data_IF_535202567560
#
_entry.id   IF_535202567560
#
_cell.length_a   1.000
_cell.length_b   1.000
_cell.length_c   1.000
_cell.angle_alpha   90.00
_cell.angle_beta   90.00
_cell.angle_gamma   90.00
#
_symmetry.space_group_name_H-M   'P 1'
#
loop_
_entity.id
_entity.type
_entity.pdbx_description
1 polymer ?
#
# COMPACT_ATOMS: atom_id res chain seq x y z
N UNK A 1 -8.89 -20.20 -13.19
CA UNK A 1 -10.04 -19.83 -12.69
C UNK A 1 -9.54 -19.02 -11.12
N UNK A 2 -9.40 -19.79 -10.30
CA UNK A 2 -9.06 -19.19 -9.08
C UNK A 2 -8.13 -18.20 -8.80
N UNK A 3 -6.89 -18.23 -9.87
CA UNK A 3 -5.61 -17.77 -9.99
C UNK A 3 -6.08 -16.41 -10.69
N UNK A 4 -6.94 -15.65 -11.74
CA UNK A 4 -7.28 -15.16 -12.17
C UNK A 4 -8.33 -13.97 -11.17
N UNK A 5 -9.31 -14.88 -10.31
CA UNK A 5 -9.97 -13.97 -9.27
C UNK A 5 -8.58 -12.89 -8.24
N UNK A 6 -7.60 -14.21 -7.84
CA UNK A 6 -6.37 -13.38 -6.79
C UNK A 6 -6.11 -12.32 -7.63
N UNK A 7 -5.75 -12.18 -9.38
CA UNK A 7 -5.17 -11.13 -9.47
C UNK A 7 -5.45 -10.50 -8.98
N UNK A 8 -7.23 -10.34 -10.11
CA UNK A 8 -8.11 -9.10 -10.47
C UNK A 8 -8.70 -8.38 -8.86
N UNK A 9 -8.68 -9.40 -7.64
CA UNK A 9 -9.09 -9.19 -5.82
C UNK A 9 -7.69 -8.05 -5.72
N UNK A 10 -6.40 -8.44 -6.07
CA UNK A 10 -5.33 -7.49 -5.71
C UNK A 10 -5.16 -6.15 -6.30
N UNK A 11 -5.37 -6.47 -7.73
CA UNK A 11 -5.18 -5.25 -8.71
C UNK A 11 -6.74 -4.20 -8.45
N UNK A 12 -7.53 -4.63 -7.77
CA UNK A 12 -8.95 -3.79 -7.03
C UNK A 12 -8.70 -3.37 -5.04
N UNK A 13 -7.96 -3.60 -4.91
CA UNK A 13 -7.20 -3.42 -3.64
C UNK A 13 -6.63 -2.18 -3.69
N UNK A 14 -5.29 -2.33 -4.78
CA UNK A 14 -4.89 -0.92 -4.83
C UNK A 14 -5.46 0.33 -5.64
N UNK A 15 -6.47 -0.22 -6.40
CA UNK A 15 -7.53 0.87 -6.85
C UNK A 15 -8.38 1.55 -5.31
N UNK A 16 -8.69 0.55 -4.49
CA UNK A 16 -9.82 0.89 -3.88
C UNK A 16 -8.58 2.25 -3.07
N UNK A 17 -7.65 1.86 -2.34
CA UNK A 17 -6.65 2.48 -1.88
C UNK A 17 -6.64 4.10 -2.94
N UNK A 18 -6.59 3.94 -3.90
CA UNK A 18 -6.88 5.40 -4.79
C UNK A 18 -7.64 5.88 -5.05
N UNK A 19 -9.18 5.27 -4.90
CA UNK A 19 -10.14 5.98 -5.02
C UNK A 19 -10.47 6.50 -3.65
N UNK A 20 -10.77 5.97 -2.63
CA UNK A 20 -10.44 6.56 -1.55
C UNK A 20 -10.19 7.73 -0.90
N UNK A 21 -8.69 7.87 -1.29
CA UNK A 21 -8.29 8.78 -1.06
C UNK A 21 -8.60 10.36 -2.39
N UNK A 22 -8.75 9.85 -3.60
CA UNK A 22 -8.47 10.54 -4.65
C UNK A 22 -7.04 10.63 -4.99
N UNK A 23 -6.21 9.94 -5.32
CA UNK A 23 -4.91 9.98 -5.23
C UNK A 23 -4.84 10.25 -6.90
N UNK A 24 -5.53 10.03 -7.40
CA UNK A 24 -5.36 10.17 -9.09
C UNK A 24 -5.15 12.06 -9.86
N UNK A 25 -5.57 12.55 -8.83
CA UNK A 25 -5.24 13.74 -9.27
C UNK A 25 -6.11 14.65 -10.46
N UNK A 26 -5.62 15.33 -10.91
CA UNK A 26 -6.31 16.18 -12.16
C UNK A 26 -6.05 15.07 -13.57
N UNK A 27 -4.69 14.50 -13.26
CA UNK A 27 -4.45 13.37 -14.61
C UNK A 27 -4.52 11.97 -14.43
N UNK A 28 -6.09 11.54 -14.68
CA UNK A 28 -6.66 10.03 -14.02
C UNK A 28 -6.01 8.91 -15.42
N UNK A 29 -5.99 9.35 -16.67
CA UNK A 29 -5.43 8.57 -17.37
C UNK A 29 -3.86 8.51 -17.79
N UNK A 30 -2.97 9.65 -17.27
CA UNK A 30 -1.49 8.88 -17.35
C UNK A 30 -1.38 8.53 -15.93
N UNK A 31 -2.20 8.99 -14.67
CA UNK A 31 -1.90 8.09 -13.46
C UNK A 31 -2.41 6.59 -13.20
N UNK A 32 -3.19 6.01 -14.17
CA UNK A 32 -3.26 4.66 -14.32
C UNK A 32 -2.44 4.32 -15.53
N UNK A 33 -2.27 4.70 -16.38
CA UNK A 33 -0.69 4.55 -17.17
C UNK A 33 0.27 3.98 -16.35
N UNK A 34 0.24 5.03 -15.46
CA UNK A 34 1.99 4.70 -14.71
C UNK A 34 1.80 3.72 -13.79
N UNK A 35 0.55 3.48 -13.17
CA UNK A 35 -0.09 2.56 -11.97
C UNK A 35 0.18 0.99 -12.58
N UNK A 36 -0.05 1.22 -14.16
CA UNK A 36 -0.32 -0.52 -14.94
C UNK A 36 1.60 -0.45 -15.19
N UNK A 37 2.02 0.24 -15.13
CA UNK A 37 3.81 0.01 -15.27
C UNK A 37 4.03 -0.57 -13.92
N UNK A 38 3.46 0.38 -12.86
CA UNK A 38 4.13 -0.59 -11.56
C UNK A 38 3.42 -1.84 -11.41
N UNK A 39 2.15 -2.28 -11.59
CA UNK A 39 2.08 -3.87 -11.66
C UNK A 39 2.67 -4.55 -12.48
N UNK A 40 3.16 -4.07 -13.42
CA UNK A 40 3.96 -4.96 -14.62
C UNK A 40 5.15 -4.95 -13.93
N UNK A 41 5.72 -4.33 -12.74
CA UNK A 41 7.06 -4.43 -11.79
C UNK A 41 6.90 -5.13 -10.76
N UNK A 42 5.99 -4.89 -9.99
CA UNK A 42 5.89 -5.27 -8.46
C UNK A 42 4.68 -5.96 -8.36
N UNK A 43 5.05 -6.78 -7.22
CA UNK A 43 4.11 -7.66 -6.96
C UNK A 43 2.87 -6.78 -5.92
N UNK A 44 1.38 -6.98 -6.33
CA UNK A 44 -0.13 -5.36 -5.76
C UNK A 44 0.51 -5.34 -4.20
N UNK A 45 0.76 -6.43 -3.45
CA UNK A 45 0.68 -5.81 -1.65
C UNK A 45 1.67 -4.92 -1.20
N UNK A 46 2.60 -5.01 -2.31
CA UNK A 46 3.99 -4.09 -2.31
C UNK A 46 3.22 -3.04 -2.55
N UNK A 47 3.06 -2.55 -3.75
CA UNK A 47 2.11 -1.31 -4.22
C UNK A 47 1.36 -1.01 -3.37
N UNK A 48 0.56 -1.80 -2.54
CA UNK A 48 -0.49 -1.21 -1.33
C UNK A 48 0.12 -0.05 -0.60
N UNK A 49 1.46 -0.96 0.27
CA UNK A 49 2.16 -0.57 1.06
C UNK A 49 3.06 0.11 0.96
N UNK A 50 3.31 0.69 -0.08
CA UNK A 50 4.08 1.71 -0.86
C UNK A 50 3.12 2.89 -1.20
N UNK A 51 1.58 2.80 -1.28
CA UNK A 51 0.71 3.88 -1.49
C UNK A 51 0.31 4.24 -0.11
N UNK A 52 0.21 3.54 0.99
CA UNK A 52 -0.26 4.01 2.06
C UNK A 52 0.93 4.51 3.22
N UNK A 53 1.88 4.44 2.85
CA UNK A 53 3.31 4.65 3.34
C UNK A 53 3.12 6.23 2.54
N UNK A 54 3.35 6.34 1.27
CA UNK A 54 3.66 7.66 0.34
C UNK A 54 2.30 8.38 0.99
N UNK A 55 1.06 8.18 1.36
CA UNK A 55 0.06 8.40 1.47
C UNK A 55 0.39 9.89 3.25
N UNK A 56 0.63 8.82 4.50
CA UNK A 56 0.77 8.42 5.68
C UNK A 56 2.26 10.20 5.49
N UNK A 57 3.58 9.75 4.89
CA UNK A 57 4.44 10.76 4.71
C UNK A 57 3.99 11.75 3.83
N UNK A 58 3.00 11.94 3.31
CA UNK A 58 2.42 13.30 2.37
C UNK A 58 0.70 14.14 3.43
N UNK A 59 0.31 13.16 4.35
CA UNK A 59 -0.41 14.04 5.46
C UNK A 59 -0.17 15.48 5.67
N UNK A 60 1.17 15.75 6.09
CA UNK A 60 1.68 17.13 6.96
C UNK A 60 1.95 18.15 5.49
N UNK A 61 1.79 17.34 4.27
CA UNK A 61 1.38 18.84 2.97
C UNK A 61 -0.03 19.08 2.56
N UNK A 62 -0.19 20.58 2.76
CA UNK A 62 -1.32 21.40 2.39
C UNK A 62 -1.19 21.75 0.86
N UNK A 63 -1.70 21.55 0.08
CA UNK A 63 -2.84 20.28 -0.81
C UNK A 63 -2.14 19.28 -0.23
N UNK A 64 -2.42 18.42 0.09
CA UNK A 64 -2.35 16.77 0.17
C UNK A 64 -1.88 16.39 -1.54
N UNK A 65 -0.60 15.95 -1.51
CA UNK A 65 0.57 15.25 -3.11
C UNK A 65 -0.68 14.22 -3.69
N UNK A 66 -0.90 14.57 -5.06
CA UNK A 66 -2.01 13.76 -5.62
C UNK A 66 -0.84 13.64 -7.05
N UNK A 67 -1.80 12.56 -7.96
CA UNK A 67 -1.11 12.71 -9.45
C UNK A 67 -0.12 12.03 -9.88
N UNK A 68 0.43 12.09 -10.82
CA UNK A 68 1.83 11.76 -11.13
C UNK A 68 3.17 12.04 -9.87
N UNK A 69 3.11 12.90 -9.27
CA UNK A 69 4.21 13.14 -8.30
C UNK A 69 4.16 12.67 -7.05
N UNK A 70 2.56 11.92 -6.81
CA UNK A 70 2.43 10.98 -5.80
C UNK A 70 2.99 9.41 -5.91
N UNK A 71 2.35 9.38 -7.29
CA UNK A 71 3.15 7.96 -8.40
C UNK A 71 4.47 7.70 -7.86
N UNK A 72 5.24 9.09 -8.19
CA UNK A 72 6.52 8.81 -8.77
C UNK A 72 7.38 8.69 -7.24
N UNK A 73 6.56 9.69 -5.62
CA UNK A 73 7.22 9.31 -4.69
C UNK A 73 7.05 7.42 -4.12
N UNK A 74 5.76 6.56 -4.46
CA UNK A 74 5.63 5.57 -4.21
C UNK A 74 6.33 4.54 -4.81
N UNK A 75 6.63 4.82 -6.15
CA UNK A 75 7.60 4.01 -6.72
C UNK A 75 8.64 4.48 -6.66
N UNK A 76 9.72 5.49 -5.82
CA UNK A 76 10.47 5.66 -5.33
C UNK A 76 10.84 5.13 -3.75
N UNK A 77 10.08 4.88 -3.17
CA UNK A 77 10.08 3.63 -2.29
C UNK A 77 10.17 2.28 -2.54
N UNK A 78 9.24 1.87 -3.20
CA UNK A 78 9.48 0.22 -3.98
C UNK A 78 10.41 0.22 -4.28
N UNK A 79 11.13 1.07 -5.12
CA UNK A 79 12.95 0.73 -5.78
C UNK A 79 13.89 0.35 -4.75
N UNK A 80 13.47 1.58 -3.76
CA UNK A 80 14.40 1.72 -2.47
C UNK A 80 14.43 -0.31 -1.39
N UNK A 81 12.86 -1.01 -1.50
CA UNK A 81 12.78 -1.67 -1.18
C UNK A 81 13.69 -2.95 -2.20
N UNK A 82 13.66 -2.89 -3.01
CA UNK A 82 14.64 -3.92 -3.86
C UNK A 82 16.01 -4.22 -3.61
N UNK A 83 16.31 -3.34 -3.12
CA UNK A 83 18.37 -3.00 -2.63
C UNK A 83 18.07 -3.53 -1.17
N UNK A 84 16.98 -3.05 -0.40
CA UNK A 84 17.00 -3.07 1.02
C UNK A 84 15.75 -3.71 1.93
N UNK A 85 16.24 -4.34 2.80
CA UNK A 85 14.78 -4.73 3.75
C UNK A 85 13.94 -4.02 3.90
N UNK A 86 12.48 -4.53 3.69
CA UNK A 86 11.37 -3.49 4.02
C UNK A 86 11.38 -2.75 5.13
N UNK A 87 11.38 -1.81 6.10
CA UNK A 87 11.30 -1.52 7.26
C UNK A 87 10.23 -0.60 6.98
N UNK A 88 8.67 -1.21 7.23
CA UNK A 88 7.45 -0.08 7.04
C UNK A 88 7.39 0.36 8.22
N UNK A 89 7.11 1.92 8.15
CA UNK A 89 6.11 2.57 9.37
C UNK A 89 5.14 2.21 10.62
N UNK A 90 4.52 1.40 9.70
CA UNK A 90 2.95 1.22 9.90
C UNK A 90 2.69 -0.02 10.20
N UNK A 91 2.24 -0.32 11.44
CA UNK A 91 1.61 -1.86 11.80
C UNK A 91 0.49 -2.12 11.10
N UNK A 92 0.85 -3.41 11.09
CA UNK A 92 -0.57 -3.63 10.48
C UNK A 92 -2.22 -3.43 10.28
N UNK A 93 -2.12 -2.88 11.74
CA UNK A 93 -3.52 -2.30 12.47
C UNK A 93 -3.60 -0.76 11.95
N UNK A 94 -2.29 0.04 12.02
CA UNK A 94 -2.82 0.85 10.96
C UNK A 94 -2.97 1.10 9.58
N UNK A 95 -2.06 0.45 8.85
CA UNK A 95 -2.87 -0.29 7.59
C UNK A 95 -3.86 -0.29 7.38
N UNK A 96 -4.62 -0.62 7.81
CA UNK A 96 -6.19 -1.70 8.12
C UNK A 96 -6.58 -0.42 8.45
N UNK A 97 -6.48 0.52 9.28
CA UNK A 97 -7.18 1.69 9.54
C UNK A 97 -7.11 2.86 8.35
N UNK A 98 -6.28 2.72 7.95
CA UNK A 98 -5.91 4.09 6.67
C UNK A 98 -6.68 3.03 5.27
N UNK A 99 -6.46 1.97 5.16
CA UNK A 99 -6.68 1.38 3.94
C UNK A 99 -8.37 1.13 3.75
N UNK A 100 -9.10 0.47 4.79
CA UNK A 100 -10.00 0.01 5.24
C UNK A 100 -10.08 -1.86 4.22
N UNK A 101 -8.60 -2.06 4.53
CA UNK A 101 -8.51 -3.48 3.74
C UNK A 101 -7.73 -3.97 5.04
N UNK A 102 -8.24 -5.93 4.95
CA UNK A 102 -7.13 -6.59 5.72
C UNK A 102 -5.64 -6.44 5.53
N UNK A 103 -5.01 -6.44 6.44
CA UNK A 103 -3.38 -6.32 6.44
C UNK A 103 -2.25 -7.43 5.57
N UNK A 104 -2.96 -9.34 5.77
CA UNK A 104 -2.42 -9.95 6.14
C UNK A 104 -2.10 -10.15 4.40
N UNK A 105 -2.12 -9.52 3.57
CA UNK A 105 -1.52 -9.88 2.06
C UNK A 105 -0.23 -9.03 1.86
N UNK A 106 -0.15 -7.70 3.00
CA UNK A 106 1.12 -6.87 2.98
C UNK A 106 2.15 -7.30 3.67
N UNK A 107 1.54 -8.58 5.00
CA UNK A 107 2.36 -8.37 6.39
C UNK A 107 2.65 -10.09 6.74
N UNK A 108 1.78 -10.26 6.25
CA UNK A 108 1.58 -12.40 5.71
C UNK A 108 0.59 -12.39 7.57
N UNK A 109 0.07 -14.04 7.58
CA UNK A 109 -0.54 -14.37 8.35
C UNK A 109 0.50 -14.07 10.19
N UNK A 110 1.72 -12.80 10.69
CA UNK A 110 2.13 -13.08 11.44
C UNK A 110 1.14 -12.95 12.76
N UNK A 111 1.41 -13.88 13.67
CA UNK A 111 0.66 -14.40 15.08
C UNK A 111 0.86 -12.77 15.81
N UNK A 112 -0.54 -12.21 15.98
CA UNK A 112 -0.57 -11.34 16.92
C UNK A 112 0.29 -11.81 18.55
N UNK A 113 0.88 -10.70 18.97
CA UNK A 113 1.82 -11.08 20.16
C UNK A 113 1.47 -11.77 20.87
N UNK A 114 1.09 -12.82 21.45
CA UNK A 114 0.18 -13.64 22.24
C UNK A 114 0.43 -12.72 23.76
N UNK A 115 -0.50 -12.09 24.05
CA UNK A 115 -1.00 -10.90 25.32
C UNK A 115 -1.70 -11.84 25.79
N UNK A 116 -0.89 -13.06 26.65
CA UNK A 116 -1.25 -14.16 27.37
C UNK A 116 0.28 -14.56 28.66
N UNK A 117 0.51 -14.10 29.20
CA UNK A 117 0.46 -14.47 30.81
C UNK A 117 2.25 -14.23 31.27
N UNK A 118 1.84 -13.15 31.97
CA UNK A 118 2.13 -12.77 33.22
C UNK A 118 2.11 -13.45 34.37
N UNK A 119 2.58 -14.82 34.42
CA UNK A 119 2.33 -15.41 36.06
C UNK A 119 3.28 -15.31 36.96
N UNK A 120 2.61 -14.06 37.66
CA UNK A 120 2.91 -14.06 39.07
C UNK A 120 2.17 -14.96 40.14
N UNK A 121 2.85 -15.71 40.62
CA UNK A 121 2.69 -16.31 42.16
C UNK A 121 3.46 -17.25 42.50
#
# INVERSE_FOLDING_TARGET
MLANIQHELSRQRVKHIVNSYRLDGQEPFQFNAYLNDLFDAYQPPLIELALIETLVDCWASVPLVRGIDFLRRAHTMLHSWDEHPIISTLTPEQFSQISGLDPTPVYGSGDRPNSRSIAHS
#
